data_IF_269994713965
#
_entry.id   IF_269994713965
#
_cell.length_a   1.000
_cell.length_b   1.000
_cell.length_c   1.000
_cell.angle_alpha   90.00
_cell.angle_beta   90.00
_cell.angle_gamma   90.00
#
_symmetry.space_group_name_H-M   'P 1'
#
loop_
_entity.id
_entity.type
_entity.pdbx_description
1 polymer ?
#
# COMPACT_ATOMS: atom_id res chain seq x y z
N UNK A 1 -0.64 -66.79 -36.77
CA UNK A 1 0.17 -65.99 -35.34
C UNK A 1 -0.30 -64.61 -35.75
N UNK A 2 -1.02 -65.06 -33.64
CA UNK A 2 -1.85 -63.72 -33.76
C UNK A 2 -0.95 -62.77 -33.36
N UNK A 3 -1.20 -61.66 -33.36
CA UNK A 3 -1.35 -60.38 -32.28
C UNK A 3 -1.88 -59.71 -30.81
N UNK A 4 -1.22 -60.29 -29.49
CA UNK A 4 -2.66 -59.88 -28.42
C UNK A 4 -2.77 -58.39 -28.85
N UNK A 5 -4.31 -58.18 -28.31
CA UNK A 5 -4.71 -56.86 -28.27
C UNK A 5 -4.10 -56.61 -26.54
N UNK A 6 -3.39 -55.13 -26.95
CA UNK A 6 -3.35 -54.50 -25.69
C UNK A 6 -4.59 -53.80 -24.91
N UNK A 7 -5.49 -54.25 -23.94
CA UNK A 7 -6.74 -53.99 -23.53
C UNK A 7 -6.41 -51.92 -22.60
N UNK A 8 -6.57 -51.01 -23.41
CA UNK A 8 -6.01 -50.00 -22.82
C UNK A 8 -7.12 -49.70 -21.29
N UNK A 9 -6.64 -50.36 -20.19
CA UNK A 9 -7.52 -49.70 -18.98
C UNK A 9 -7.41 -48.45 -18.78
N UNK A 10 -7.87 -47.65 -19.25
CA UNK A 10 -7.95 -45.94 -19.20
C UNK A 10 -8.45 -45.58 -17.67
N UNK A 11 -8.22 -45.69 -16.65
CA UNK A 11 -8.79 -45.76 -15.33
C UNK A 11 -9.94 -44.44 -15.87
N UNK A 12 -10.72 -44.32 -15.74
CA UNK A 12 -11.76 -42.96 -15.62
C UNK A 12 -11.57 -42.44 -14.29
N UNK A 13 -10.46 -41.74 -14.14
CA UNK A 13 -10.26 -40.58 -13.00
C UNK A 13 -11.39 -39.64 -12.37
N UNK A 14 -12.21 -39.90 -11.73
CA UNK A 14 -13.20 -39.06 -11.00
C UNK A 14 -12.74 -38.06 -11.52
N UNK A 15 -13.89 -36.87 -12.52
CA UNK A 15 -13.54 -35.81 -13.15
C UNK A 15 -13.73 -34.66 -11.77
N UNK A 16 -13.00 -33.93 -11.83
CA UNK A 16 -13.52 -32.82 -11.15
C UNK A 16 -14.76 -32.55 -10.33
N UNK A 17 -15.23 -33.16 -9.13
CA UNK A 17 -16.31 -32.60 -9.04
C UNK A 17 -16.52 -31.27 -9.31
N UNK A 18 -17.82 -30.56 -9.94
CA UNK A 18 -18.28 -29.15 -10.10
C UNK A 18 -18.38 -28.53 -8.65
N UNK A 19 -18.06 -27.70 -8.64
CA UNK A 19 -17.99 -26.78 -7.38
C UNK A 19 -19.42 -26.20 -6.98
N UNK A 20 -19.65 -26.82 -5.80
CA UNK A 20 -21.08 -26.59 -5.49
C UNK A 20 -21.19 -24.87 -5.65
N UNK A 21 -22.39 -24.57 -6.44
CA UNK A 21 -22.78 -22.94 -6.90
C UNK A 21 -23.39 -22.44 -5.89
N UNK A 22 -23.34 -22.65 -4.77
CA UNK A 22 -24.25 -21.67 -3.69
C UNK A 22 -23.47 -21.25 -2.46
N UNK A 23 -22.03 -21.18 -1.83
CA UNK A 23 -21.83 -20.89 -0.87
C UNK A 23 -21.23 -19.69 -1.20
N UNK A 24 -20.13 -19.33 -2.43
CA UNK A 24 -19.61 -17.70 -2.39
C UNK A 24 -20.19 -16.93 -2.43
N UNK A 25 -21.68 -16.67 -2.51
CA UNK A 25 -21.94 -15.18 -3.07
C UNK A 25 -22.11 -14.95 -1.36
N UNK A 26 -22.47 -15.17 -0.64
CA UNK A 26 -22.67 -14.59 0.58
C UNK A 26 -21.09 -13.66 1.57
N UNK A 27 -20.10 -14.49 1.31
CA UNK A 27 -18.90 -14.20 1.60
C UNK A 27 -18.34 -12.64 0.73
N UNK A 28 -18.66 -12.55 -0.86
CA UNK A 28 -18.40 -11.65 -1.40
C UNK A 28 -18.92 -10.44 -0.76
N UNK A 29 -20.35 -10.46 -0.86
CA UNK A 29 -21.04 -9.18 -0.36
C UNK A 29 -20.85 -8.94 0.80
N UNK A 30 -20.45 -9.74 2.06
CA UNK A 30 -20.16 -9.09 3.37
C UNK A 30 -18.59 -8.81 3.16
N UNK A 31 -17.64 -9.10 2.57
CA UNK A 31 -16.52 -8.18 2.35
C UNK A 31 -16.74 -6.66 1.52
N UNK A 32 -17.61 -6.63 0.98
CA UNK A 32 -17.64 -5.43 -0.12
C UNK A 32 -18.21 -4.77 1.06
N UNK A 33 -19.51 -5.30 1.78
CA UNK A 33 -19.82 -3.96 2.74
C UNK A 33 -18.63 -3.89 3.93
N UNK A 34 -18.20 -4.92 4.15
CA UNK A 34 -16.90 -4.57 5.54
C UNK A 34 -15.60 -3.78 4.20
N UNK A 35 -15.43 -3.88 3.45
CA UNK A 35 -14.48 -3.12 2.82
C UNK A 35 -15.03 -1.30 2.58
N UNK A 36 -16.51 -0.93 2.18
CA UNK A 36 -17.04 0.27 2.28
C UNK A 36 -17.14 0.81 3.57
N UNK A 37 -17.70 0.32 4.60
CA UNK A 37 -17.62 0.41 5.86
C UNK A 37 -16.42 1.26 6.85
N UNK A 38 -15.41 0.05 6.08
CA UNK A 38 -13.83 0.19 7.15
C UNK A 38 -13.30 1.79 5.89
N UNK A 39 -13.90 1.83 4.81
CA UNK A 39 -13.21 2.76 4.00
C UNK A 39 -14.00 4.36 4.87
N UNK A 40 -15.55 4.25 4.63
CA UNK A 40 -16.12 5.12 5.38
C UNK A 40 -15.73 5.98 6.52
N UNK A 41 -15.32 4.78 7.70
CA UNK A 41 -15.21 4.76 9.16
C UNK A 41 -13.91 5.27 8.83
N UNK A 42 -12.72 5.22 8.05
CA UNK A 42 -11.10 5.48 7.88
C UNK A 42 -11.53 6.62 7.52
N UNK A 43 -11.98 7.14 6.33
CA UNK A 43 -12.31 8.26 5.69
C UNK A 43 -12.72 9.64 6.48
N UNK A 44 -13.45 9.30 7.89
CA UNK A 44 -14.70 10.38 8.82
C UNK A 44 -12.87 10.43 9.43
N UNK A 45 -13.27 9.48 10.46
CA UNK A 45 -12.39 8.94 11.73
C UNK A 45 -10.71 9.74 11.65
N UNK A 46 -9.90 9.00 10.71
CA UNK A 46 -8.79 9.70 10.27
C UNK A 46 -8.33 11.57 10.22
N UNK A 47 -9.52 11.87 9.47
CA UNK A 47 -9.35 13.49 9.49
C UNK A 47 -10.08 14.38 11.03
N UNK A 48 -10.68 13.36 11.29
CA UNK A 48 -11.09 13.91 12.52
C UNK A 48 -10.12 13.86 13.93
N UNK A 49 -9.28 12.75 13.97
CA UNK A 49 -8.72 12.32 14.57
C UNK A 49 -7.61 13.32 14.65
N UNK A 50 -6.80 13.21 12.91
CA UNK A 50 -5.57 14.04 13.00
C UNK A 50 -5.75 15.59 13.12
N UNK A 51 -7.35 16.08 13.32
CA UNK A 51 -7.21 17.77 13.09
C UNK A 51 -8.31 17.86 14.34
N UNK A 52 -8.18 17.36 15.59
CA UNK A 52 -9.60 17.39 16.12
C UNK A 52 -8.77 16.86 18.09
N UNK A 53 -8.01 16.34 18.15
CA UNK A 53 -7.68 15.89 19.51
C UNK A 53 -6.62 15.41 19.61
N UNK A 54 -5.82 15.91 20.30
CA UNK A 54 -5.11 16.06 21.51
C UNK A 54 -5.71 16.51 22.95
N UNK A 55 -5.73 15.86 24.15
CA UNK A 55 -6.46 16.64 25.18
C UNK A 55 -5.95 17.72 25.65
N UNK A 56 -7.04 18.84 25.68
CA UNK A 56 -7.11 20.15 25.83
C UNK A 56 -7.40 20.96 25.13
N UNK A 57 -8.05 20.31 23.81
CA UNK A 57 -8.56 20.80 22.46
C UNK A 57 -7.38 21.68 21.75
N UNK A 58 -6.14 21.20 21.80
CA UNK A 58 -5.29 21.45 20.90
C UNK A 58 -5.29 20.18 20.04
N UNK A 59 -4.63 20.97 18.70
CA UNK A 59 -4.56 19.98 17.16
C UNK A 59 -3.44 19.26 17.20
N UNK A 60 -3.54 18.30 16.37
CA UNK A 60 -1.74 17.96 15.83
C UNK A 60 -0.91 18.95 15.64
N UNK A 61 -1.56 20.08 14.66
CA UNK A 61 -0.62 20.98 14.23
C UNK A 61 -0.09 22.21 15.67
N UNK A 62 -1.08 22.39 16.17
CA UNK A 62 -0.65 22.87 17.74
C UNK A 62 0.18 22.23 18.37
N UNK A 63 0.60 20.74 18.34
CA UNK A 63 1.20 20.05 19.49
C UNK A 63 2.73 20.46 18.48
N UNK A 64 2.41 20.23 17.37
CA UNK A 64 3.88 20.42 16.48
C UNK A 64 3.94 21.81 16.45
N UNK A 65 3.43 23.14 16.76
CA UNK A 65 3.89 24.19 16.68
C UNK A 65 4.26 24.78 18.18
N UNK A 66 3.89 23.79 19.54
CA UNK A 66 4.30 24.12 20.76
C UNK A 66 5.65 23.14 20.37
N UNK A 67 5.64 22.49 20.11
CA UNK A 67 6.91 21.90 20.23
C UNK A 67 7.84 21.61 18.50
N UNK A 68 8.22 22.41 18.53
CA UNK A 68 8.48 23.16 16.63
C UNK A 68 10.01 22.13 16.37
N UNK A 69 9.62 20.71 15.95
CA UNK A 69 10.45 20.08 15.66
C UNK A 69 10.93 20.18 13.89
N UNK A 70 11.82 19.85 13.43
CA UNK A 70 12.41 20.26 12.50
C UNK A 70 11.62 19.44 11.44
N UNK A 71 10.71 18.30 12.03
CA UNK A 71 9.52 17.47 11.17
C UNK A 71 8.43 17.36 11.54
N UNK A 72 7.71 18.86 11.91
CA UNK A 72 6.46 19.07 11.82
C UNK A 72 5.93 19.13 10.77
N UNK A 73 5.02 17.17 10.62
CA UNK A 73 4.50 17.04 8.79
C UNK A 73 3.28 18.37 8.89
N UNK A 74 3.80 19.48 7.95
CA UNK A 74 2.61 20.48 7.19
C UNK A 74 1.45 20.01 7.13
N UNK A 75 0.66 20.57 8.04
CA UNK A 75 -1.22 19.99 8.07
C UNK A 75 -1.59 20.16 6.52
N UNK A 76 -1.09 20.98 5.57
CA UNK A 76 -1.28 20.57 4.50
C UNK A 76 -1.10 19.60 3.57
N UNK A 77 0.22 19.07 3.84
CA UNK A 77 0.99 18.04 3.14
C UNK A 77 0.30 16.70 3.82
N UNK A 78 -0.28 16.89 4.99
CA UNK A 78 -1.00 15.31 5.58
C UNK A 78 -2.78 15.42 4.51
N UNK A 79 -3.20 16.38 4.58
CA UNK A 79 -4.33 16.51 4.15
C UNK A 79 -4.28 16.17 2.55
N UNK A 80 -3.16 16.43 1.74
CA UNK A 80 -2.93 16.24 0.02
C UNK A 80 -2.93 14.64 0.52
N UNK A 81 -1.78 13.89 1.22
CA UNK A 81 -1.56 13.10 1.38
C UNK A 81 -2.90 11.89 1.67
N UNK A 82 -3.70 12.36 2.22
CA UNK A 82 -5.21 11.53 3.08
C UNK A 82 -5.97 11.67 2.12
N UNK A 83 -5.83 13.22 1.02
CA UNK A 83 -6.72 13.30 -0.49
C UNK A 83 -6.27 12.47 -1.26
N UNK A 84 -5.40 12.26 -1.59
CA UNK A 84 -4.42 10.95 -2.69
C UNK A 84 -5.30 9.53 -2.15
N UNK A 85 -4.72 9.62 -1.35
CA UNK A 85 -4.89 8.36 -0.40
C UNK A 85 -6.50 7.74 -0.74
N UNK A 86 -7.46 8.20 -0.19
CA UNK A 86 -9.29 8.46 -0.45
C UNK A 86 -9.28 8.24 -2.20
N UNK A 87 -8.53 9.62 -2.50
CA UNK A 87 -9.27 9.24 -4.16
C UNK A 87 -8.82 7.66 -4.75
N UNK A 88 -7.78 7.37 -4.70
CA UNK A 88 -7.12 5.98 -5.06
C UNK A 88 -7.83 4.57 -3.83
N UNK A 89 -7.89 4.83 -3.13
CA UNK A 89 -8.66 4.06 -2.48
C UNK A 89 -10.47 4.23 -2.90
N UNK A 90 -10.72 4.78 -2.83
CA UNK A 90 -12.53 5.09 -3.95
C UNK A 90 -12.33 4.42 -5.21
N UNK A 91 -11.39 4.53 -5.64
CA UNK A 91 -11.51 4.00 -7.50
C UNK A 91 -11.20 2.27 -7.68
N UNK A 92 -10.34 1.84 -6.12
CA UNK A 92 -10.37 0.30 -5.83
C UNK A 92 -11.82 -0.03 -5.42
N UNK A 93 -12.47 0.67 -4.69
CA UNK A 93 -13.94 0.18 -3.76
C UNK A 93 -14.82 -0.01 -4.76
N UNK A 94 -14.75 1.45 -5.68
CA UNK A 94 -15.51 1.27 -7.10
C UNK A 94 -15.36 0.46 -8.18
N UNK A 95 -13.69 -0.15 -8.32
CA UNK A 95 -13.27 -1.05 -9.06
C UNK A 95 -13.85 -2.31 -8.46
N UNK A 96 -13.93 -2.57 -7.52
CA UNK A 96 -14.20 -4.14 -6.74
C UNK A 96 -15.54 -4.49 -6.78
N UNK A 97 -16.66 -3.47 -7.20
CA UNK A 97 -17.81 -3.54 -7.27
C UNK A 97 -18.19 -3.78 -8.90
N UNK A 98 -17.30 -3.15 -10.02
CA UNK A 98 -17.38 -3.23 -11.12
C UNK A 98 -16.84 -4.79 -11.45
N UNK A 99 -15.90 -5.22 -10.79
CA UNK A 99 -15.24 -6.92 -11.23
C UNK A 99 -16.22 -8.00 -11.39
N UNK A 100 -17.35 -7.39 -12.12
CA UNK A 100 -18.15 -8.82 -12.71
C UNK A 100 -17.49 -9.74 -13.56
N UNK A 101 -16.28 -9.30 -14.53
CA UNK A 101 -15.47 -10.38 -15.66
C UNK A 101 -14.62 -11.12 -14.69
N UNK A 102 -14.10 -10.69 -13.47
CA UNK A 102 -13.22 -12.22 -13.00
C UNK A 102 -13.80 -13.15 -12.33
N UNK A 103 -15.06 -13.37 -12.32
CA UNK A 103 -15.57 -14.04 -11.34
C UNK A 103 -15.75 -15.71 -11.93
N UNK A 104 -15.24 -15.87 -13.54
CA UNK A 104 -15.05 -17.08 -14.18
C UNK A 104 -13.89 -17.74 -14.28
N UNK A 105 -12.93 -17.20 -13.27
CA UNK A 105 -11.55 -17.34 -13.83
C UNK A 105 -10.79 -18.17 -12.21
N UNK A 106 -11.77 -18.11 -11.18
CA UNK A 106 -11.23 -18.92 -9.91
C UNK A 106 -10.30 -17.65 -9.34
N UNK A 107 -10.73 -16.84 -9.76
CA UNK A 107 -9.63 -15.40 -8.86
C UNK A 107 -10.09 -15.11 -7.34
N UNK A 108 -9.02 -15.92 -6.74
CA UNK A 108 -8.86 -15.69 -5.37
C UNK A 108 -8.24 -14.30 -4.53
N UNK A 109 -7.46 -13.57 -5.65
CA UNK A 109 -6.39 -12.69 -5.47
C UNK A 109 -7.37 -11.46 -4.91
N UNK A 110 -9.04 -10.97 -5.54
CA UNK A 110 -9.35 -9.47 -5.20
C UNK A 110 -9.86 -9.63 -3.67
N UNK A 111 -9.78 -10.79 -3.34
CA UNK A 111 -10.41 -11.31 -1.56
C UNK A 111 -9.41 -11.26 -0.69
N UNK A 112 -7.67 -11.48 -1.25
CA UNK A 112 -7.04 -11.06 -0.43
C UNK A 112 -6.38 -9.41 0.09
N UNK A 113 -6.64 -8.71 -1.88
CA UNK A 113 -6.38 -7.56 -1.54
C UNK A 113 -7.70 -6.59 -0.53
N UNK A 114 -8.32 -7.39 -0.30
CA UNK A 114 -9.79 -6.85 0.15
C UNK A 114 -9.50 -6.92 1.54
N UNK A 115 -8.84 -7.98 1.80
CA UNK A 115 -8.59 -8.47 3.59
C UNK A 115 -7.39 -7.83 3.81
N UNK A 116 -6.22 -7.30 3.02
CA UNK A 116 -5.24 -6.28 3.76
C UNK A 116 -5.63 -4.67 3.57
N UNK A 117 -6.84 -4.34 2.47
CA UNK A 117 -6.82 -3.63 2.99
C UNK A 117 -7.88 -2.90 3.97
N UNK A 118 -8.94 -4.03 4.20
CA UNK A 118 -10.09 -3.53 5.91
C UNK A 118 -8.88 -3.54 6.63
N UNK A 119 -7.91 -4.63 6.89
CA UNK A 119 -6.86 -4.79 7.97
C UNK A 119 -6.37 -3.21 8.28
N UNK A 120 -5.71 -3.18 7.12
CA UNK A 120 -5.09 -1.58 7.00
C UNK A 120 -5.80 -0.02 7.45
N UNK A 121 -7.00 -0.31 6.96
CA UNK A 121 -7.90 0.71 7.48
C UNK A 121 -8.09 0.71 8.96
N UNK A 122 -8.44 -0.47 9.75
CA UNK A 122 -8.44 -0.79 11.08
C UNK A 122 -7.54 -0.41 12.21
N UNK A 123 -6.08 -1.24 11.54
CA UNK A 123 -4.75 -0.76 11.86
C UNK A 123 -4.52 0.68 11.85
N UNK A 124 -4.77 1.77 10.87
CA UNK A 124 -4.73 2.93 10.78
C UNK A 124 -5.94 3.68 11.70
N UNK A 125 -6.93 3.48 11.85
CA UNK A 125 -7.62 3.64 13.05
C UNK A 125 -7.48 3.69 14.27
N UNK A 126 -7.03 2.37 15.02
CA UNK A 126 -6.21 2.14 16.14
C UNK A 126 -5.29 2.94 16.37
N UNK A 127 -3.80 3.06 15.57
CA UNK A 127 -2.63 3.96 15.62
C UNK A 127 -2.99 5.44 15.93
N UNK A 128 -4.02 5.85 14.79
CA UNK A 128 -4.48 7.07 15.24
C UNK A 128 -4.81 7.35 16.76
N UNK A 129 -5.96 6.86 16.98
CA UNK A 129 -7.04 6.32 18.26
C UNK A 129 -5.68 6.32 19.52
N UNK A 130 -4.87 5.64 19.38
CA UNK A 130 -3.69 5.68 20.03
C UNK A 130 -2.66 6.81 20.60
N UNK A 131 -2.30 6.77 19.21
CA UNK A 131 -1.72 8.20 19.31
C UNK A 131 -2.26 9.18 20.03
N UNK A 132 -3.79 9.94 19.53
CA UNK A 132 -4.27 10.77 20.46
C UNK A 132 -4.33 10.92 21.15
N UNK A 133 -4.73 9.80 22.36
CA UNK A 133 -4.19 9.43 23.95
C UNK A 133 -2.82 9.14 24.25
N UNK A 134 -1.86 9.53 23.83
CA UNK A 134 -0.54 9.67 24.00
C UNK A 134 -0.30 8.11 24.38
N UNK A 135 -0.37 7.24 23.89
CA UNK A 135 -0.12 5.84 24.10
C UNK A 135 1.08 5.36 23.54
N UNK A 136 2.02 5.72 23.26
CA UNK A 136 3.07 5.43 22.02
C UNK A 136 3.68 4.31 22.02
N UNK A 137 3.96 3.56 23.14
CA UNK A 137 4.34 2.14 22.96
C UNK A 137 2.81 1.51 22.61
N UNK A 138 2.09 1.36 22.54
CA UNK A 138 1.03 0.97 22.06
C UNK A 138 0.51 1.54 20.21
N UNK A 139 0.86 2.28 20.39
CA UNK A 139 0.70 2.58 19.03
C UNK A 139 1.85 2.43 18.35
N UNK A 140 2.90 2.18 18.53
CA UNK A 140 4.09 1.80 17.43
C UNK A 140 3.58 0.42 17.60
N UNK A 141 3.15 -0.43 18.60
CA UNK A 141 3.21 -2.22 18.21
C UNK A 141 1.75 -2.56 16.87
N UNK A 142 0.76 -1.42 16.95
CA UNK A 142 0.07 -0.84 16.33
C UNK A 142 0.03 -1.13 14.81
N UNK A 143 1.09 0.34 14.77
CA UNK A 143 1.93 0.53 13.37
C UNK A 143 3.08 -0.69 12.52
N UNK A 144 4.10 -0.93 13.70
CA UNK A 144 4.39 -2.29 13.09
C UNK A 144 3.54 -3.14 12.71
N UNK A 145 2.81 -3.77 13.57
CA UNK A 145 1.51 -4.84 12.87
C UNK A 145 1.42 -4.80 11.27
N UNK A 146 0.96 -3.33 11.05
CA UNK A 146 -0.01 -3.00 10.48
C UNK A 146 1.30 -2.81 9.15
N UNK A 147 2.96 -2.76 8.97
CA UNK A 147 4.02 -2.83 8.62
C UNK A 147 3.98 -3.75 8.22
N UNK A 148 3.87 -5.10 8.96
CA UNK A 148 4.31 -6.51 8.65
C UNK A 148 2.82 -7.16 8.09
N UNK A 149 1.28 -6.85 8.04
CA UNK A 149 0.37 -6.95 7.17
C UNK A 149 0.51 -6.37 6.10
N UNK A 150 1.31 -5.48 5.75
CA UNK A 150 1.31 -4.57 4.28
C UNK A 150 2.49 -6.04 3.66
N UNK A 151 3.66 -5.73 4.24
CA UNK A 151 4.80 -6.59 4.00
C UNK A 151 4.08 -8.05 3.35
N UNK A 152 3.33 -8.73 4.12
CA UNK A 152 2.64 -9.92 3.75
C UNK A 152 2.00 -9.71 2.56
N UNK A 153 1.53 -8.87 2.38
CA UNK A 153 0.26 -8.44 1.25
C UNK A 153 1.32 -8.39 0.28
N UNK A 154 1.87 -7.93 0.05
CA UNK A 154 2.86 -7.51 -0.69
C UNK A 154 3.88 -8.38 -1.34
N UNK A 155 4.45 -9.20 -0.27
CA UNK A 155 4.99 -10.36 -0.84
C UNK A 155 4.81 -11.45 -1.23
N UNK A 156 3.42 -12.05 -0.93
CA UNK A 156 2.26 -12.81 -1.41
C UNK A 156 1.77 -12.03 -2.96
N UNK A 157 2.16 -11.21 -3.02
CA UNK A 157 1.57 -10.71 -4.76
C UNK A 157 2.44 -11.05 -6.03
N UNK A 158 3.84 -11.44 -5.26
CA UNK A 158 5.24 -11.17 -6.20
C UNK A 158 5.27 -12.21 -6.63
N UNK A 159 5.34 -14.02 -5.90
CA UNK A 159 5.18 -15.13 -6.36
C UNK A 159 4.40 -15.49 -7.26
N UNK A 160 2.72 -14.96 -7.19
CA UNK A 160 1.91 -14.74 -7.78
C UNK A 160 2.11 -14.59 -9.45
N UNK A 161 2.73 -13.81 -9.53
CA UNK A 161 3.08 -13.25 -10.66
C UNK A 161 3.87 -13.70 -11.44
N UNK A 162 5.04 -14.49 -10.52
CA UNK A 162 6.20 -15.35 -11.71
C UNK A 162 5.50 -16.44 -11.91
N UNK A 163 4.57 -16.98 -11.32
CA UNK A 163 4.05 -18.33 -11.63
C UNK A 163 3.39 -18.23 -12.75
N UNK A 164 2.24 -16.85 -12.71
CA UNK A 164 1.83 -16.62 -14.34
C UNK A 164 2.24 -16.13 -15.52
N UNK A 165 3.58 -15.18 -15.26
CA UNK A 165 4.36 -15.17 -16.23
C UNK A 165 4.83 -16.40 -16.62
N UNK A 166 5.07 -17.22 -16.42
CA UNK A 166 5.81 -18.98 -16.67
C UNK A 166 4.58 -20.42 -17.00
N UNK A 167 3.42 -19.35 -17.07
CA UNK A 167 2.04 -20.54 -17.23
C UNK A 167 1.69 -19.48 -18.73
N UNK A 168 1.69 -17.85 -19.11
CA UNK A 168 1.10 -17.74 -20.42
C UNK A 168 2.23 -17.57 -21.71
N UNK A 169 3.35 -18.00 -21.25
CA UNK A 169 4.35 -18.87 -22.01
C UNK A 169 3.74 -20.37 -22.84
N UNK A 170 2.64 -20.71 -22.24
CA UNK A 170 1.74 -22.00 -22.65
C UNK A 170 0.33 -21.89 -23.08
N UNK A 171 0.02 -20.58 -22.75
CA UNK A 171 -1.05 -20.55 -23.72
C UNK A 171 -1.56 -19.62 -24.45
N UNK A 172 -0.20 -19.40 -25.16
CA UNK A 172 -0.47 -18.75 -26.28
C UNK A 172 -0.89 -19.23 -28.22
N UNK A 173 -1.36 -20.99 -27.50
CA UNK A 173 -1.23 -21.74 -28.52
C UNK A 173 -3.02 -21.83 -28.81
N UNK A 174 -3.80 -20.92 -27.95
CA UNK A 174 -5.40 -21.23 -28.05
C UNK A 174 -6.04 -20.24 -28.40
N UNK A 175 -6.52 -20.18 -29.28
CA UNK A 175 -7.44 -18.79 -29.89
C UNK A 175 -8.19 -17.80 -29.22
N UNK A 176 -8.31 -17.43 -27.66
CA UNK A 176 -8.94 -16.72 -26.92
C UNK A 176 -8.83 -15.10 -27.17
N UNK A 177 -9.79 -14.63 -27.46
CA UNK A 177 -9.86 -12.89 -27.74
C UNK A 177 -8.91 -12.63 -27.10
N UNK A 178 -8.46 -11.52 -27.47
CA UNK A 178 -7.42 -10.88 -26.45
C UNK A 178 -8.44 -9.83 -25.98
N UNK A 179 -8.40 -10.04 -24.45
CA UNK A 179 -8.70 -8.95 -22.99
C UNK A 179 -7.23 -8.44 -23.44
N UNK A 180 -8.19 -6.95 -23.46
CA UNK A 180 -7.05 -5.79 -23.22
C UNK A 180 -6.07 -5.52 -22.33
N UNK A 181 -5.05 -6.48 -22.15
CA UNK A 181 -3.47 -6.56 -21.35
C UNK A 181 -3.44 -5.60 -20.97
N UNK A 182 -3.51 -4.51 -21.51
CA UNK A 182 -3.26 -3.20 -21.07
C UNK A 182 -4.44 -2.82 -19.69
N UNK A 183 -5.55 -2.71 -20.14
CA UNK A 183 -6.88 -2.99 -19.09
C UNK A 183 -6.06 -2.96 -17.48
N UNK A 184 -5.64 -4.90 -17.55
CA UNK A 184 -5.29 -5.36 -16.35
C UNK A 184 -4.26 -5.07 -15.62
N UNK A 185 -3.00 -4.82 -16.34
CA UNK A 185 -1.91 -4.26 -16.03
C UNK A 185 -2.48 -2.36 -15.33
N UNK A 186 -2.83 -1.70 -16.14
CA UNK A 186 -3.06 -0.58 -15.18
C UNK A 186 -4.00 -0.57 -14.27
N UNK A 187 -4.91 -1.31 -14.21
CA UNK A 187 -6.23 -1.61 -12.98
C UNK A 187 -5.28 -2.26 -11.63
N UNK A 188 -4.34 -3.38 -11.76
CA UNK A 188 -3.24 -3.80 -10.83
C UNK A 188 -2.42 -2.72 -10.16
N UNK A 189 -1.74 -2.03 -11.06
CA UNK A 189 -0.87 -0.98 -10.64
C UNK A 189 -1.34 0.02 -9.87
N UNK A 190 -2.65 0.38 -10.15
CA UNK A 190 -3.34 1.29 -9.24
C UNK A 190 -4.13 1.19 -7.97
N UNK A 191 -4.85 -0.20 -7.93
CA UNK A 191 -4.76 -1.31 -6.65
C UNK A 191 -4.32 -1.56 -5.69
N UNK A 192 -2.90 -2.05 -6.27
CA UNK A 192 -1.45 -2.31 -5.41
C UNK A 192 -1.32 -0.99 -4.78
N UNK A 193 -1.14 0.09 -5.80
CA UNK A 193 -0.44 1.62 -5.17
C UNK A 193 -1.53 2.03 -4.11
N UNK A 194 -2.60 1.74 -4.60
CA UNK A 194 -3.69 1.81 -3.46
C UNK A 194 -3.70 1.70 -2.14
N UNK A 195 -3.81 0.56 -2.09
CA UNK A 195 -4.36 -0.60 -1.00
C UNK A 195 -2.94 -1.04 0.16
N UNK A 196 -1.98 -1.05 -0.86
CA UNK A 196 -0.69 -1.89 -0.53
C UNK A 196 0.88 -0.81 -0.33
N UNK A 197 1.20 -0.55 -1.17
CA UNK A 197 2.79 0.73 -1.84
C UNK A 197 2.57 1.78 -0.84
N UNK A 198 0.99 2.57 -1.01
CA UNK A 198 1.37 3.64 -0.17
C UNK A 198 1.21 3.89 1.05
N UNK A 199 0.28 2.90 1.67
CA UNK A 199 0.07 2.70 3.34
C UNK A 199 1.40 1.84 3.46
N UNK A 200 2.16 1.31 3.01
CA UNK A 200 3.67 0.53 3.64
C UNK A 200 4.81 1.29 3.60
N UNK A 201 4.83 2.57 2.56
CA UNK A 201 5.79 3.65 2.78
C UNK A 201 5.31 4.60 3.89
N UNK A 202 3.89 4.92 3.94
CA UNK A 202 3.84 5.72 5.04
C UNK A 202 3.86 4.92 6.37
N UNK A 203 4.01 3.90 6.55
CA UNK A 203 4.16 2.85 7.66
C UNK A 203 5.64 2.91 8.01
N UNK A 204 6.37 2.78 7.05
CA UNK A 204 8.32 2.90 7.21
C UNK A 204 8.52 4.22 7.66
N UNK A 205 7.41 5.35 6.95
CA UNK A 205 8.09 6.72 7.19
C UNK A 205 7.45 7.05 9.09
N UNK A 206 6.18 6.69 9.23
CA UNK A 206 5.45 6.84 10.56
C UNK A 206 6.79 6.00 11.89
N UNK A 207 7.16 5.11 11.43
CA UNK A 207 8.15 4.63 13.07
C UNK A 207 9.07 5.12 13.37
N UNK A 208 10.01 5.87 12.59
CA UNK A 208 10.73 6.49 12.98
C UNK A 208 10.40 7.74 13.34
N UNK A 209 9.66 8.39 12.85
CA UNK A 209 8.57 9.63 13.01
C UNK A 209 8.31 9.73 14.50
N UNK A 210 7.38 8.58 14.74
CA UNK A 210 6.97 8.43 16.51
C UNK A 210 7.90 8.82 17.31
N UNK A 211 9.43 7.79 16.73
CA UNK A 211 10.18 8.02 17.91
C UNK A 211 11.53 9.43 17.90
N UNK A 212 11.24 9.97 16.70
CA UNK A 212 11.58 11.30 16.71
C UNK A 212 10.61 12.10 17.79
N UNK A 213 9.41 11.97 17.80
CA UNK A 213 8.28 12.99 18.40
C UNK A 213 8.43 12.56 19.95
N UNK A 214 8.99 11.37 20.01
CA UNK A 214 8.68 11.20 21.81
C UNK A 214 10.44 11.70 22.00
N UNK A 215 10.98 11.51 20.98
CA UNK A 215 12.85 12.17 21.66
C UNK A 215 13.00 13.62 21.49
N UNK A 216 11.75 14.29 21.12
CA UNK A 216 11.72 15.70 20.78
C UNK A 216 12.43 16.38 21.67
N UNK A 217 12.33 16.32 22.98
CA UNK A 217 13.06 17.01 24.20
C UNK A 217 14.73 16.70 24.10
N UNK A 218 15.53 16.30 23.38
CA UNK A 218 16.71 16.25 22.70
C UNK A 218 16.66 17.30 21.10
N UNK A 219 16.67 18.27 21.22
CA UNK A 219 16.80 18.64 19.87
C UNK A 219 17.71 18.27 18.87
N UNK A 220 19.03 17.95 18.85
CA UNK A 220 19.81 17.76 17.97
C UNK A 220 19.44 15.91 17.53
N UNK A 221 19.06 14.93 18.50
CA UNK A 221 18.85 13.68 18.24
C UNK A 221 17.74 13.61 17.73
N UNK A 222 16.65 14.19 17.60
CA UNK A 222 15.64 14.17 17.24
C UNK A 222 15.32 14.46 15.60
N UNK A 223 16.63 15.62 15.44
CA UNK A 223 17.20 15.71 13.94
C UNK A 223 17.22 15.00 13.20
N UNK A 224 18.36 14.07 13.51
CA UNK A 224 19.21 13.07 13.02
C UNK A 224 18.42 11.79 13.03
N UNK A 225 17.32 11.58 13.51
CA UNK A 225 16.31 10.50 13.17
C UNK A 225 15.54 11.08 12.31
N UNK A 226 15.31 11.69 12.17
CA UNK A 226 14.07 12.18 11.00
C UNK A 226 14.98 12.35 9.08
N UNK A 227 16.03 13.33 9.73
CA UNK A 227 16.89 12.67 8.52
C UNK A 227 17.01 11.27 7.89
N UNK A 228 17.55 10.65 9.02
CA UNK A 228 17.64 9.29 8.60
C UNK A 228 16.49 8.62 7.97
N UNK A 229 15.26 9.01 8.76
CA UNK A 229 13.59 8.44 8.23
C UNK A 229 13.45 9.07 6.63
N UNK A 230 13.95 10.12 6.64
CA UNK A 230 13.58 10.53 4.86
C UNK A 230 14.94 9.39 3.94
N UNK A 231 15.89 9.16 4.75
CA UNK A 231 17.15 8.19 3.86
C UNK A 231 16.32 7.09 4.29
N UNK A 232 15.86 6.37 5.24
CA UNK A 232 15.41 5.41 5.02
C UNK A 232 14.20 4.64 4.10
N UNK A 233 13.25 5.88 3.65
CA UNK A 233 12.33 5.88 3.24
C UNK A 233 12.91 6.00 1.26
N UNK A 234 14.06 6.49 0.89
CA UNK A 234 14.54 6.31 -0.36
C UNK A 234 15.15 4.89 -0.68
N UNK A 235 16.47 4.72 0.75
CA UNK A 235 17.06 3.48 0.42
C UNK A 235 15.79 2.29 0.19
N UNK A 236 14.69 2.48 0.71
CA UNK A 236 13.36 1.23 0.57
C UNK A 236 12.49 1.71 -0.63
N UNK A 237 12.67 2.77 -1.42
CA UNK A 237 12.12 3.12 -2.82
C UNK A 237 12.80 2.29 -4.09
N UNK A 238 14.26 2.62 -3.64
CA UNK A 238 15.03 2.19 -4.50
C UNK A 238 15.48 0.72 -4.86
N UNK A 239 15.44 0.32 -3.49
CA UNK A 239 15.47 -1.29 -3.26
C UNK A 239 14.74 -2.19 -3.91
N UNK A 240 13.17 -1.57 -3.85
CA UNK A 240 11.91 -1.98 -4.02
C UNK A 240 11.83 -1.91 -6.06
N UNK A 241 12.42 -0.51 -6.19
CA UNK A 241 12.31 -0.20 -7.89
C UNK A 241 13.50 -1.32 -8.18
N UNK A 242 14.76 -1.53 -7.73
CA UNK A 242 15.65 -2.79 -7.67
C UNK A 242 14.98 -3.65 -8.42
N UNK A 243 13.97 -4.52 -7.32
CA UNK A 243 13.18 -5.51 -7.41
C UNK A 243 12.38 -5.68 -8.16
N UNK A 244 11.95 -4.32 -9.14
CA UNK A 244 10.96 -4.47 -10.64
C UNK A 244 9.44 -3.83 -9.77
N UNK A 245 9.22 -3.60 -8.49
CA UNK A 245 8.34 -3.00 -7.98
C UNK A 245 7.97 -1.30 -7.82
N UNK A 246 7.61 -1.16 -8.82
CA UNK A 246 7.81 0.47 -9.28
C UNK A 246 6.88 1.04 -8.65
N UNK A 247 5.49 0.52 -7.95
CA UNK A 247 4.87 1.03 -7.46
C UNK A 247 4.72 1.36 -5.88
N UNK A 248 5.56 0.56 -5.30
CA UNK A 248 6.66 0.73 -3.94
C UNK A 248 7.69 1.66 -4.03
N UNK A 249 8.15 1.46 -5.10
CA UNK A 249 9.78 2.40 -5.09
C UNK A 249 8.87 4.08 -5.59
N UNK A 250 7.95 4.23 -6.30
CA UNK A 250 6.96 5.19 -6.63
C UNK A 250 6.44 6.05 -5.42
N UNK A 251 5.85 5.09 -4.88
CA UNK A 251 4.61 5.86 -3.20
C UNK A 251 6.38 5.98 -2.61
N UNK A 252 6.99 5.48 -2.48
CA UNK A 252 8.38 5.69 -1.46
C UNK A 252 9.26 7.27 -2.02
N UNK A 253 9.22 7.36 -3.52
CA UNK A 253 9.98 8.40 -3.79
C UNK A 253 9.06 9.55 -3.78
N UNK A 254 7.77 9.61 -3.92
CA UNK A 254 6.78 10.77 -3.76
C UNK A 254 6.55 11.30 -2.55
N UNK A 255 6.55 9.98 -1.20
CA UNK A 255 6.80 10.72 0.12
C UNK A 255 7.83 10.99 0.45
N UNK A 256 9.63 10.71 0.32
CA UNK A 256 10.21 11.04 0.35
C UNK A 256 10.14 12.50 -0.03
N UNK A 257 10.07 12.88 -1.42
CA UNK A 257 10.33 13.78 -2.07
C UNK A 257 8.91 15.42 -1.06
N UNK A 258 8.12 14.79 -1.14
CA UNK A 258 7.25 15.55 -0.58
C UNK A 258 7.43 16.16 1.10
N UNK A 259 8.14 15.25 1.99
CA UNK A 259 8.71 15.56 2.84
C UNK A 259 9.91 16.52 3.37
N UNK A 260 10.94 16.21 1.69
CA UNK A 260 11.96 17.30 2.10
C UNK A 260 11.49 18.71 1.17
N UNK A 261 10.64 18.52 0.34
CA UNK A 261 10.41 19.77 -0.23
C UNK A 261 9.75 20.73 1.05
N UNK A 262 8.59 20.48 1.85
CA UNK A 262 8.21 20.67 3.41
C UNK A 262 9.50 21.54 4.05
N UNK A 263 10.23 20.90 4.03
CA UNK A 263 12.35 21.44 4.64
C UNK A 263 12.45 22.59 3.88
N UNK A 264 11.60 22.88 2.82
CA UNK A 264 12.47 24.36 1.85
C UNK A 264 12.48 25.30 2.78
N UNK A 265 11.71 25.80 4.03
CA UNK A 265 11.14 26.75 4.32
C UNK A 265 12.66 27.05 5.72
N UNK A 266 13.51 26.08 5.63
CA UNK A 266 14.68 26.10 6.65
C UNK A 266 15.51 26.27 5.92
N UNK A 267 16.23 27.81 6.71
CA UNK A 267 17.86 28.29 6.53
C UNK A 267 18.86 27.37 5.86
N UNK A 268 18.65 26.26 6.32
CA UNK A 268 19.90 25.01 5.64
C UNK A 268 19.30 24.66 4.14
N UNK A 269 20.26 25.79 3.08
CA UNK A 269 20.25 25.49 1.60
C UNK A 269 20.57 24.05 1.21
N UNK A 270 21.08 23.18 2.25
CA UNK A 270 21.40 22.29 1.53
C UNK A 270 20.38 21.08 1.51
N UNK A 271 19.44 21.09 2.05
CA UNK A 271 18.07 20.65 2.04
C UNK A 271 17.54 20.90 0.45
N UNK A 272 17.18 22.13 -0.06
CA UNK A 272 16.97 22.27 -1.29
C UNK A 272 17.68 21.58 -2.20
N UNK A 273 18.98 21.40 -2.49
CA UNK A 273 19.58 20.28 -3.41
C UNK A 273 19.27 19.39 -3.04
N UNK A 274 19.39 18.78 -2.07
CA UNK A 274 18.86 17.39 -1.49
C UNK A 274 17.61 17.27 -2.77
N UNK A 275 16.47 17.85 -2.46
CA UNK A 275 15.46 17.55 -3.27
C UNK A 275 15.00 17.57 -4.05
N UNK A 276 16.17 18.50 -5.23
CA UNK A 276 16.25 18.81 -6.47
C UNK A 276 16.65 17.70 -6.77
N UNK A 277 17.94 17.00 -6.39
CA UNK A 277 18.66 15.99 -6.97
C UNK A 277 17.23 14.55 -6.67
N UNK A 278 17.15 14.49 -5.60
CA UNK A 278 16.07 13.58 -5.61
C UNK A 278 14.60 13.45 -6.41
N UNK A 279 14.23 14.52 -6.61
CA UNK A 279 13.31 14.87 -8.01
C UNK A 279 13.96 14.55 -9.34
N UNK A 280 15.04 14.75 -9.46
CA UNK A 280 15.55 14.49 -10.87
C UNK A 280 15.69 12.59 -11.05
N UNK A 281 16.45 12.38 -9.85
CA UNK A 281 16.41 10.71 -9.82
C UNK A 281 15.27 9.91 -9.91
N UNK A 282 13.98 10.62 -9.17
CA UNK A 282 12.74 10.09 -9.32
C UNK A 282 12.23 9.85 -10.46
N UNK A 283 12.41 11.35 -11.52
CA UNK A 283 12.02 11.34 -12.45
C UNK A 283 12.64 10.59 -13.73
N UNK A 284 14.01 9.99 -13.43
CA UNK A 284 15.03 9.33 -14.60
C UNK A 284 14.48 7.98 -13.82
N UNK A 285 14.66 7.46 -13.00
CA UNK A 285 13.56 6.01 -12.62
C UNK A 285 12.25 5.87 -13.21
N UNK A 286 11.81 7.11 -12.90
CA UNK A 286 9.90 6.57 -13.59
C UNK A 286 10.44 6.67 -15.62
N UNK A 287 11.05 7.21 -15.58
CA UNK A 287 11.29 7.42 -17.30
C UNK A 287 11.83 6.08 -17.76
N UNK A 288 12.51 5.35 -16.88
CA UNK A 288 13.26 4.00 -16.89
C UNK A 288 12.34 3.02 -16.83
N UNK A 289 11.42 3.12 -16.00
CA UNK A 289 10.55 2.10 -15.94
C UNK A 289 9.25 2.45 -16.66
N UNK A 290 9.45 3.49 -17.29
CA UNK A 290 8.42 3.71 -18.60
C UNK A 290 8.98 2.40 -19.99
N UNK A 291 10.33 2.67 -20.01
CA UNK A 291 11.23 1.98 -21.44
C UNK A 291 11.19 0.66 -21.02
N UNK A 292 10.83 0.15 -19.71
CA UNK A 292 11.09 -1.25 -19.90
C UNK A 292 10.16 -1.96 -19.90
#
# INVERSE_FOLDING_TARGET
MSSPDASENTSLLPGPSDPIPGGYGIHKVLMRIFAHFTFLVASTVIPVLTYYTVGGGKTISDISDENPTWFTIEPGFVILYWCIMMLLQTKYVLGFSSMRCCTEMGCQRPARLGISFILHNIFTILWAFLFAHSLSGWSESILFLNFIQLCIGCGMDHESLLGRLRLEGTCRGQGARPVSYRCLCEFRFINRLAVLSLPLTLTVYMIPWNIAVDLSRQESISHDIAIFAIFLLDLYGSVFMHLQDCAVGFASAFLAIGLLVQQWGNPDKWYAWLTVVYAVVTCIYSILAAII
#
